data_IF_594487671281
#
_entry.id   IF_594487671281
#
_cell.length_a   1.000
_cell.length_b   1.000
_cell.length_c   1.000
_cell.angle_alpha   90.00
_cell.angle_beta   90.00
_cell.angle_gamma   90.00
#
_symmetry.space_group_name_H-M   'P 1'
#
loop_
_entity.id
_entity.type
_entity.pdbx_description
1 polymer ?
#
# COMPACT_ATOMS: atom_id res chain seq x y z
N UNK A 1 -54.03 6.21 7.93
CA UNK A 1 -53.23 6.40 6.63
C UNK A 1 -51.98 6.25 7.20
N UNK A 2 -51.23 5.01 7.35
CA UNK A 2 -49.86 5.03 7.65
C UNK A 2 -48.51 5.26 6.65
N UNK A 3 -47.87 6.49 6.67
CA UNK A 3 -46.67 6.40 5.85
C UNK A 3 -45.61 5.51 6.07
N UNK A 4 -45.69 4.39 6.15
CA UNK A 4 -43.95 3.33 6.03
C UNK A 4 -42.96 3.69 4.91
N UNK A 5 -42.21 4.81 5.49
CA UNK A 5 -41.12 5.32 4.17
C UNK A 5 -40.27 3.41 4.84
N UNK A 6 -40.26 3.53 3.62
CA UNK A 6 -39.15 2.33 3.76
C UNK A 6 -37.52 3.23 3.17
N UNK A 7 -36.60 3.39 3.99
CA UNK A 7 -35.33 3.82 3.97
C UNK A 7 -34.16 2.78 3.51
N UNK A 8 -34.27 2.32 1.89
CA UNK A 8 -33.02 1.66 1.42
C UNK A 8 -32.07 2.58 1.32
N UNK A 9 -31.54 2.75 2.41
CA UNK A 9 -29.88 2.95 2.48
C UNK A 9 -29.06 2.32 1.35
N UNK A 10 -29.17 2.78 0.38
CA UNK A 10 -28.11 2.10 -0.98
C UNK A 10 -26.82 2.46 -0.25
N UNK A 11 -25.93 1.78 0.62
CA UNK A 11 -24.47 1.57 1.03
C UNK A 11 -24.29 1.64 -0.85
N UNK A 12 -23.95 2.72 -1.16
CA UNK A 12 -22.70 2.78 -2.46
C UNK A 12 -21.45 2.39 -2.20
N UNK A 13 -20.43 1.25 -2.81
CA UNK A 13 -19.33 1.19 -2.54
C UNK A 13 -18.70 2.73 -3.19
N UNK A 14 -18.41 3.49 -2.22
CA UNK A 14 -17.15 4.43 -2.63
C UNK A 14 -15.85 3.88 -3.09
N UNK A 15 -15.37 3.54 -4.15
CA UNK A 15 -14.63 3.24 -5.04
C UNK A 15 -13.52 4.26 -4.35
N UNK A 16 -13.34 4.45 -3.52
CA UNK A 16 -11.96 5.22 -3.19
C UNK A 16 -10.88 5.19 -4.04
N UNK A 17 -9.75 6.06 -4.87
CA UNK A 17 -8.89 5.65 -5.76
C UNK A 17 -7.83 5.02 -3.97
N UNK A 18 -6.82 4.36 -4.77
CA UNK A 18 -5.45 4.26 -3.85
C UNK A 18 -5.06 5.43 -3.34
N UNK A 19 -4.33 5.43 -1.94
CA UNK A 19 -3.79 6.76 -1.49
C UNK A 19 -2.29 6.79 -2.28
N UNK A 20 -1.80 8.40 -2.73
CA UNK A 20 -0.56 8.48 -3.46
C UNK A 20 0.10 7.92 -2.56
N UNK A 21 1.60 7.88 -3.53
CA UNK A 21 2.46 7.83 -2.78
C UNK A 21 3.27 8.43 -2.11
N UNK A 22 3.16 9.56 -2.24
CA UNK A 22 3.39 10.91 -1.41
C UNK A 22 2.96 11.23 -0.35
N UNK A 23 0.76 11.14 -0.29
CA UNK A 23 0.82 11.00 0.98
C UNK A 23 0.90 9.50 1.73
N UNK A 24 0.96 8.49 1.06
CA UNK A 24 1.75 7.22 2.10
C UNK A 24 3.12 8.08 2.48
N UNK A 25 3.67 8.27 1.92
CA UNK A 25 5.10 9.33 2.61
C UNK A 25 5.02 10.04 3.95
N UNK A 26 4.24 11.17 3.31
CA UNK A 26 3.55 11.68 4.25
C UNK A 26 3.19 11.69 6.24
N UNK A 27 2.17 10.55 5.18
CA UNK A 27 1.65 9.76 6.75
C UNK A 27 2.88 9.01 7.41
N UNK A 28 3.96 8.30 6.45
CA UNK A 28 5.15 7.39 7.27
C UNK A 28 4.34 6.31 7.13
N UNK A 29 3.59 5.72 6.41
CA UNK A 29 3.22 4.78 5.84
C UNK A 29 4.89 3.98 5.68
N UNK A 30 5.40 4.62 4.67
CA UNK A 30 6.45 4.61 3.77
C UNK A 30 6.99 5.19 4.12
N UNK A 31 8.79 4.82 3.95
CA UNK A 31 10.06 5.13 4.17
C UNK A 31 9.90 6.10 2.73
N UNK A 32 11.00 7.74 2.96
CA UNK A 32 11.12 8.24 1.72
C UNK A 32 12.21 7.31 0.69
N UNK A 33 12.82 6.13 1.13
CA UNK A 33 13.73 5.19 0.34
C UNK A 33 12.78 4.52 -0.77
N UNK A 34 11.37 3.77 0.42
CA UNK A 34 10.68 3.31 -0.31
C UNK A 34 10.17 3.61 -1.47
N UNK A 35 8.99 5.38 -1.09
CA UNK A 35 8.64 5.94 -2.16
C UNK A 35 9.50 6.31 -3.32
N UNK A 36 10.58 6.18 -3.51
CA UNK A 36 11.55 6.98 -4.70
C UNK A 36 11.76 5.05 -5.25
N UNK A 37 11.63 4.12 -4.76
CA UNK A 37 11.91 2.63 -5.13
C UNK A 37 10.56 2.78 -5.84
N UNK A 38 9.55 2.83 -5.45
CA UNK A 38 8.18 2.90 -6.12
C UNK A 38 7.95 3.71 -7.29
N UNK A 39 8.19 4.89 -7.20
CA UNK A 39 8.36 5.93 -7.95
C UNK A 39 8.98 5.03 -9.41
N UNK A 40 10.45 4.66 -9.33
CA UNK A 40 11.15 4.19 -9.81
C UNK A 40 10.66 3.11 -10.94
N UNK A 41 9.76 2.46 -10.60
CA UNK A 41 9.24 1.08 -10.69
C UNK A 41 8.06 1.34 -11.25
N UNK A 42 7.64 2.57 -11.16
CA UNK A 42 6.09 2.78 -11.77
C UNK A 42 4.90 1.79 -10.94
N UNK A 43 5.27 1.46 -9.57
CA UNK A 43 4.10 1.33 -8.73
C UNK A 43 2.96 1.94 -7.84
N UNK A 44 1.92 2.54 -9.05
CA UNK A 44 1.23 3.74 -8.48
C UNK A 44 -0.25 2.84 -8.37
N UNK A 45 -0.16 1.62 -8.27
CA UNK A 45 -1.56 0.86 -7.37
C UNK A 45 -0.65 0.20 -6.40
N UNK A 46 -1.54 -0.68 -5.62
CA UNK A 46 -1.47 -1.50 -4.46
C UNK A 46 -0.59 -3.12 -5.02
N UNK A 47 -0.97 -2.94 -5.86
CA UNK A 47 -0.84 -4.66 -6.12
C UNK A 47 0.38 -4.55 -6.63
N UNK A 48 1.15 -3.41 -7.75
CA UNK A 48 2.13 -3.13 -7.96
C UNK A 48 3.12 -2.70 -7.13
N UNK A 49 2.53 -2.04 -6.00
CA UNK A 49 3.68 -1.75 -4.79
C UNK A 49 3.88 -3.07 -4.01
N UNK A 50 2.97 -3.82 -3.92
CA UNK A 50 3.39 -5.43 -3.26
C UNK A 50 4.21 -5.82 -3.97
N UNK A 51 4.12 -5.95 -5.52
CA UNK A 51 5.00 -6.75 -5.95
C UNK A 51 6.34 -5.92 -5.76
N UNK A 52 6.96 -4.92 -5.85
CA UNK A 52 7.44 -4.15 -6.31
C UNK A 52 8.48 -4.18 -5.24
N UNK A 53 8.04 -3.88 -3.96
CA UNK A 53 8.53 -4.26 -2.14
C UNK A 53 9.25 -5.73 -2.07
N UNK A 54 8.14 -7.08 -2.86
CA UNK A 54 8.91 -8.22 -2.65
C UNK A 54 10.15 -8.27 -3.62
N UNK A 55 10.23 -8.30 -4.44
CA UNK A 55 10.96 -8.61 -5.44
C UNK A 55 12.64 -7.13 -4.72
N UNK A 56 12.17 -6.06 -4.36
CA UNK A 56 13.29 -5.53 -3.72
C UNK A 56 14.15 -6.34 -2.67
N UNK A 57 13.14 -6.64 -1.71
CA UNK A 57 13.47 -7.51 -0.65
C UNK A 57 13.97 -8.34 -0.61
N UNK A 58 14.00 -8.93 -1.75
CA UNK A 58 14.33 -10.28 -2.42
C UNK A 58 15.45 -10.11 -3.01
N UNK A 59 15.98 -9.27 -3.64
CA UNK A 59 17.06 -9.03 -4.57
C UNK A 59 18.11 -8.06 -3.48
N UNK A 60 18.10 -7.38 -2.58
CA UNK A 60 18.80 -6.49 -1.65
C UNK A 60 18.70 -5.23 -2.35
N UNK A 61 17.87 -4.90 -2.97
CA UNK A 61 17.80 -3.34 -3.40
C UNK A 61 17.06 -2.65 -2.14
N UNK A 62 16.62 -2.80 -1.41
CA UNK A 62 15.97 -2.45 -0.10
C UNK A 62 16.76 -3.11 1.24
N UNK A 63 17.31 -2.47 2.09
CA UNK A 63 17.54 -2.16 3.14
C UNK A 63 17.16 -3.40 4.67
N UNK A 64 17.49 -4.08 5.13
CA UNK A 64 16.72 -5.00 5.66
C UNK A 64 15.61 -4.22 6.72
N UNK A 65 15.91 -3.31 7.14
CA UNK A 65 15.09 -2.36 7.72
C UNK A 65 13.94 -1.68 6.93
N UNK A 66 14.20 -1.20 6.18
CA UNK A 66 13.36 -0.92 5.30
C UNK A 66 11.77 -2.37 4.52
N UNK A 67 12.67 -3.58 3.90
CA UNK A 67 11.75 -4.28 4.51
C UNK A 67 10.92 -4.99 5.50
N UNK A 68 11.60 -4.27 6.72
CA UNK A 68 11.06 -4.69 7.92
C UNK A 68 9.82 -3.50 8.26
N UNK A 69 10.19 -2.20 8.36
CA UNK A 69 9.05 -1.24 8.12
C UNK A 69 8.20 -1.06 7.35
N UNK A 70 8.34 -2.04 5.79
CA UNK A 70 6.92 -2.14 5.15
C UNK A 70 6.16 -3.47 5.32
N UNK A 71 6.62 -4.65 6.32
CA UNK A 71 5.73 -5.37 6.56
C UNK A 71 6.38 -6.66 5.96
N UNK A 72 7.57 -6.86 5.18
CA UNK A 72 8.24 -8.01 4.74
C UNK A 72 9.61 -8.08 5.75
N UNK A 73 9.80 -7.94 6.96
CA UNK A 73 10.81 -8.13 7.54
C UNK A 73 11.14 -9.73 8.40
N UNK A 74 9.96 -10.17 7.89
CA UNK A 74 9.48 -11.45 8.53
C UNK A 74 10.26 -12.64 7.29
N UNK A 75 10.35 -12.54 5.82
CA UNK A 75 10.76 -13.43 4.98
C UNK A 75 12.44 -13.52 5.21
N UNK A 76 13.61 -12.76 5.50
CA UNK A 76 14.58 -12.85 5.47
C UNK A 76 15.66 -13.79 6.30
N UNK A 77 14.99 -14.73 7.53
CA UNK A 77 15.45 -15.21 8.44
C UNK A 77 16.18 -16.92 7.40
N UNK A 78 15.60 -16.91 6.54
CA UNK A 78 16.29 -18.07 5.60
C UNK A 78 17.12 -17.26 4.33
N UNK A 79 18.54 -17.54 4.72
CA UNK A 79 19.36 -17.99 3.53
C UNK A 79 20.98 -17.51 3.64
#
# INVERSE_FOLDING_TARGET
>A
MELWISLLITASPVLADPPSLEWLEQNRIISPEVRQLLERKGADTPEKRSAALDEACRTGELSWEACKNSGRGERRRHY
#
